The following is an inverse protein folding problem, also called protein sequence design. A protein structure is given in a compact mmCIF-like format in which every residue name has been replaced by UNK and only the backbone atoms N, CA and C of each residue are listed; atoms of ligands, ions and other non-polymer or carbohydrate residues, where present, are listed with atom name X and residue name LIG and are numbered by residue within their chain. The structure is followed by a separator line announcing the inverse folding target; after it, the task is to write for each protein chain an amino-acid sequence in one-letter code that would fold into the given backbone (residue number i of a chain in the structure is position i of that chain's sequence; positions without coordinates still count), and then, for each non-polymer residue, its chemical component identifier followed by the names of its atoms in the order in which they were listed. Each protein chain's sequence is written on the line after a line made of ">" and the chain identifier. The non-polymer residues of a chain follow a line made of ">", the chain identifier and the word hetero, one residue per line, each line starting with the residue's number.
data_IF_453403015386
#
_entry.id   IF_453403015386
#
_cell.length_a   1.000
_cell.length_b   1.000
_cell.length_c   1.000
_cell.angle_alpha   90.00
_cell.angle_beta   90.00
_cell.angle_gamma   90.00
#
_symmetry.space_group_name_H-M   'P 1'
#
loop_
_entity.id
_entity.type
_entity.pdbx_description
1 polymer ?
#
# COMPACT_ATOMS: atom_id res chain seq x y z
N UNK A 1 7.13 -6.15 21.73
CA UNK A 1 6.46 -4.57 21.48
C UNK A 1 6.35 -5.28 20.10
N UNK A 2 5.48 -5.37 19.94
CA UNK A 2 5.15 -5.26 17.91
C UNK A 2 3.88 -3.77 17.61
N UNK A 3 4.95 -3.68 16.92
CA UNK A 3 4.46 -2.29 16.45
C UNK A 3 4.09 -2.78 14.96
N UNK A 4 2.04 -2.84 15.26
CA UNK A 4 1.04 -3.56 14.62
C UNK A 4 1.24 -2.83 13.02
N UNK A 5 0.83 -3.37 12.28
CA UNK A 5 0.42 -3.04 10.95
C UNK A 5 -0.18 -1.80 10.47
N UNK A 6 -1.46 -1.79 11.53
CA UNK A 6 -2.24 -0.18 11.27
C UNK A 6 -1.56 0.95 11.77
N UNK A 7 -0.49 0.80 12.75
CA UNK A 7 0.30 1.68 13.31
C UNK A 7 1.09 2.87 12.27
N UNK A 8 1.60 1.55 11.05
CA UNK A 8 1.95 1.69 10.19
C UNK A 8 0.99 2.68 9.19
N UNK A 9 -0.01 2.19 9.08
CA UNK A 9 -1.10 2.82 8.14
C UNK A 9 -1.61 4.15 8.43
N UNK A 10 -1.72 4.02 9.79
CA UNK A 10 -1.78 5.63 10.25
C UNK A 10 -0.79 6.31 10.25
N UNK A 11 -0.04 6.11 10.45
CA UNK A 11 1.51 7.27 10.69
C UNK A 11 1.51 7.61 9.07
N UNK A 12 1.28 6.62 7.86
CA UNK A 12 1.12 7.24 6.27
C UNK A 12 -0.29 7.96 6.25
N UNK A 13 -1.51 7.70 6.59
CA UNK A 13 -2.16 8.51 6.80
C UNK A 13 -2.51 10.13 7.55
N UNK A 14 -1.23 10.33 8.63
CA UNK A 14 -1.13 11.29 9.05
C UNK A 14 -0.15 12.42 8.25
N UNK A 15 0.66 11.44 7.31
CA UNK A 15 1.73 12.01 6.92
C UNK A 15 0.48 12.84 5.33
N UNK A 16 -0.33 12.20 5.09
CA UNK A 16 -0.99 13.25 3.95
C UNK A 16 -1.94 14.25 3.80
N UNK A 17 -1.91 14.55 5.36
CA UNK A 17 -2.70 15.91 5.51
C UNK A 17 -1.66 17.29 5.02
N UNK A 18 -0.77 17.39 4.67
CA UNK A 18 0.42 18.25 4.15
C UNK A 18 1.11 18.54 2.86
N UNK A 19 0.24 18.53 2.07
CA UNK A 19 0.76 19.71 1.30
C UNK A 19 -0.54 20.10 -0.06
N UNK A 20 0.06 20.93 -0.19
CA UNK A 20 -1.16 21.33 -1.90
C UNK A 20 -0.28 21.61 -2.94
N UNK A 21 0.06 20.72 -4.03
CA UNK A 21 0.77 20.94 -5.43
C UNK A 21 0.56 19.93 -6.25
N UNK A 22 -0.45 20.49 -7.25
CA UNK A 22 -1.17 19.22 -8.36
C UNK A 22 -0.52 18.80 -9.40
N UNK A 23 0.63 18.58 -9.34
CA UNK A 23 0.85 17.36 -10.38
C UNK A 23 2.52 16.87 -9.99
N UNK A 24 2.61 16.76 -9.21
CA UNK A 24 3.78 15.68 -8.93
C UNK A 24 2.58 14.26 -8.28
N UNK A 25 1.57 14.72 -8.01
CA UNK A 25 0.37 13.98 -7.10
C UNK A 25 -0.03 12.60 -7.74
N UNK A 26 0.00 11.81 -9.10
CA UNK A 26 -0.43 11.36 -9.65
C UNK A 26 -0.16 9.57 -9.46
N UNK A 27 0.70 9.23 -8.88
CA UNK A 27 1.31 8.19 -8.26
C UNK A 27 0.85 7.49 -6.99
N UNK A 28 1.03 8.80 -6.04
CA UNK A 28 0.52 8.57 -4.58
C UNK A 28 -0.80 9.02 -4.74
N UNK A 29 -1.20 9.65 -5.41
CA UNK A 29 -2.80 9.80 -5.07
C UNK A 29 -3.34 8.51 -6.00
N UNK A 30 -2.71 7.37 -6.77
CA UNK A 30 -3.53 6.93 -7.20
C UNK A 30 -3.72 5.57 -6.12
N UNK A 31 -2.44 5.31 -5.44
CA UNK A 31 -2.05 4.33 -4.11
C UNK A 31 -3.24 5.16 -3.22
N UNK A 32 -3.61 5.88 -3.07
CA UNK A 32 -3.79 6.57 -1.54
C UNK A 32 -5.77 6.58 -2.18
N UNK A 33 -5.83 6.65 -3.60
CA UNK A 33 -7.35 7.14 -4.05
C UNK A 33 -8.00 5.59 -4.28
N UNK A 34 -6.98 4.37 -4.07
CA UNK A 34 -7.47 2.87 -4.40
C UNK A 34 -7.65 2.75 -2.76
N UNK A 35 -6.95 3.21 -2.05
CA UNK A 35 -7.38 2.59 -0.96
C UNK A 35 -8.71 3.51 -0.26
N UNK A 36 -8.93 4.20 -0.51
CA UNK A 36 -10.08 5.83 -0.30
C UNK A 36 -11.51 5.11 -0.81
N UNK A 37 -11.15 4.60 -2.21
CA UNK A 37 -12.24 3.80 -2.63
C UNK A 37 -12.81 2.38 -2.27
N UNK A 38 -11.98 2.10 -2.23
CA UNK A 38 -12.20 0.55 -1.42
C UNK A 38 -12.93 0.61 0.22
N UNK A 39 -11.95 1.80 0.89
CA UNK A 39 -13.21 1.84 1.96
C UNK A 39 -14.56 2.50 1.75
N UNK A 40 -14.52 3.50 0.79
CA UNK A 40 -16.15 3.47 0.13
C UNK A 40 -16.91 2.71 -0.77
N UNK A 41 -16.08 1.58 -0.79
CA UNK A 41 -17.12 0.11 -1.20
C UNK A 41 -17.45 -0.27 -0.33
N UNK A 42 -16.54 -0.57 0.68
CA UNK A 42 -17.37 -1.37 2.35
C UNK A 42 -17.81 -1.03 2.65
N UNK A 43 -17.82 0.50 3.01
CA UNK A 43 -18.89 1.30 3.39
C UNK A 43 -20.46 1.52 3.28
N UNK A 44 -19.97 1.65 1.76
CA UNK A 44 -21.40 1.36 1.43
C UNK A 44 -22.11 0.23 1.20
N UNK A 45 -21.48 -0.56 0.78
CA UNK A 45 -21.93 -1.95 0.71
C UNK A 45 -22.64 -2.57 2.25
N UNK A 46 -21.71 -2.35 3.20
CA UNK A 46 -22.60 -2.43 4.63
C UNK A 46 -23.78 -1.84 4.99
N UNK A 47 -23.82 -0.62 4.25
CA UNK A 47 -24.86 -0.17 4.68
C UNK A 47 -26.25 -0.85 3.55
N UNK A 48 -25.62 -0.87 2.19
CA UNK A 48 -26.51 -1.78 1.49
C UNK A 48 -26.94 -2.87 1.67
N UNK A 49 -26.36 -3.80 2.81
CA UNK A 49 -26.46 -4.88 3.28
C UNK A 49 -27.81 -4.55 4.62
N UNK A 50 -27.79 -3.78 5.48
CA UNK A 50 -28.20 -3.27 6.40
C UNK A 50 -30.06 -2.52 5.75
N UNK A 51 -29.69 -1.84 5.01
CA UNK A 51 -31.17 -1.38 3.94
C UNK A 51 -31.99 -2.36 3.65
N UNK A 52 -31.23 -3.48 2.95
CA UNK A 52 -32.11 -4.56 2.25
C UNK A 52 -32.20 -5.62 3.27
N UNK A 53 -31.71 -6.00 4.57
CA UNK A 53 -32.58 -6.24 5.63
C UNK A 53 -33.30 -5.56 6.24
N UNK A 54 -33.21 -4.97 6.60
CA UNK A 54 -34.63 -4.10 7.13
C UNK A 54 -35.79 -3.92 6.41
N UNK A 55 -35.32 -2.66 5.39
CA UNK A 55 -36.64 -2.57 3.94
C UNK A 55 -37.05 -4.55 3.63
N UNK A 56 -36.52 -5.36 3.72
CA UNK A 56 -37.25 -6.65 3.69
C UNK A 56 -37.50 -6.71 1.93
N UNK A 57 -36.47 -5.44 1.18
CA UNK A 57 -36.66 -5.15 0.01
C UNK A 57 -35.71 -6.45 -0.96
N UNK A 58 -36.77 -6.86 -2.03
CA UNK A 58 -35.70 -8.49 -2.81
C UNK A 58 -35.16 -7.87 -3.95
N UNK A 59 -35.31 -6.68 -4.13
CA UNK A 59 -34.52 -6.15 -5.30
C UNK A 59 -33.34 -5.32 -4.66
N UNK A 60 -33.28 -4.62 -3.36
CA UNK A 60 -31.67 -4.21 -2.88
C UNK A 60 -31.00 -5.76 -2.37
N UNK A 61 -31.69 -6.64 -1.98
CA UNK A 61 -30.97 -7.80 -1.30
C UNK A 61 -30.15 -8.69 -2.60
N UNK A 62 -31.07 -8.63 -4.28
CA UNK A 62 -30.22 -9.01 -5.46
C UNK A 62 -28.87 -8.11 -5.33
N UNK A 63 -29.73 -7.18 -5.67
CA UNK A 63 -28.13 -6.24 -5.98
C UNK A 63 -27.09 -6.13 -5.25
N UNK A 64 -27.25 -6.39 -3.73
CA UNK A 64 -26.26 -6.45 -2.85
C UNK A 64 -25.35 -8.15 -3.48
N UNK A 65 -26.20 -9.06 -3.37
CA UNK A 65 -25.76 -10.31 -3.97
C UNK A 65 -24.97 -10.36 -5.22
N UNK A 66 -25.18 -8.86 -5.95
CA UNK A 66 -24.59 -9.22 -7.40
C UNK A 66 -23.41 -8.23 -7.09
N UNK A 67 -23.03 -7.02 -6.59
CA UNK A 67 -22.29 -6.48 -6.01
C UNK A 67 -21.06 -7.73 -5.48
N UNK A 68 -21.23 -7.80 -4.48
CA UNK A 68 -20.81 -9.02 -3.74
C UNK A 68 -19.51 -9.92 -4.67
N UNK A 69 -20.43 -10.77 -5.59
CA UNK A 69 -20.15 -11.48 -6.63
C UNK A 69 -19.36 -10.50 -7.39
N UNK A 70 -19.44 -9.36 -7.33
CA UNK A 70 -18.54 -8.95 -8.50
C UNK A 70 -17.25 -8.73 -7.68
N UNK A 71 -17.10 -8.36 -6.48
CA UNK A 71 -16.24 -8.24 -5.71
C UNK A 71 -15.25 -9.64 -6.08
N UNK A 72 -15.90 -10.63 -5.28
CA UNK A 72 -14.95 -12.29 -5.64
C UNK A 72 -14.66 -12.33 -6.69
N UNK A 73 -14.63 -11.82 -8.02
CA UNK A 73 -14.24 -12.20 -9.32
C UNK A 73 -13.15 -11.04 -9.57
N UNK A 74 -13.17 -10.38 -8.93
CA UNK A 74 -12.23 -8.76 -9.00
C UNK A 74 -11.24 -9.40 -7.77
N UNK A 75 -11.24 -10.35 -6.75
CA UNK A 75 -10.70 -10.30 -5.40
C UNK A 75 -9.60 -11.85 -7.04
N UNK A 76 -10.31 -12.49 -7.42
CA UNK A 76 -9.81 -13.65 -7.87
C UNK A 76 -8.56 -13.42 -9.05
N UNK A 77 -8.99 -12.27 -9.79
CA UNK A 77 -8.31 -11.88 -11.23
C UNK A 77 -7.16 -11.05 -10.30
N UNK A 78 -7.29 -10.50 -9.12
CA UNK A 78 -6.27 -9.95 -8.75
C UNK A 78 -5.19 -10.61 -8.14
N UNK A 79 -5.49 -11.37 -7.40
CA UNK A 79 -5.05 -12.75 -6.94
C UNK A 79 -4.42 -13.36 -7.84
N UNK A 80 -4.48 -13.90 -9.00
CA UNK A 80 -4.34 -14.56 -10.35
C UNK A 80 -2.79 -13.69 -11.28
N UNK A 81 -3.49 -11.83 -10.95
CA UNK A 81 -2.31 -11.28 -11.66
C UNK A 81 -1.43 -11.43 -10.86
N UNK A 82 -1.66 -10.83 -9.44
CA UNK A 82 -0.48 -11.11 -8.48
C UNK A 82 0.67 -12.28 -8.31
N UNK A 83 0.23 -13.37 -8.39
CA UNK A 83 0.71 -14.52 -8.40
C UNK A 83 1.37 -14.66 -9.94
N UNK A 84 1.00 -14.38 -11.00
CA UNK A 84 2.00 -14.82 -12.25
C UNK A 84 3.03 -13.71 -12.50
N UNK A 85 2.53 -12.19 -12.22
CA UNK A 85 3.13 -11.32 -12.05
C UNK A 85 3.96 -11.28 -10.83
N UNK A 86 4.38 -12.11 -10.07
CA UNK A 86 4.98 -11.70 -8.87
C UNK A 86 6.61 -11.40 -8.61
N UNK A 87 7.14 -12.36 -10.08
CA UNK A 87 8.36 -12.29 -10.08
C UNK A 87 9.10 -10.63 -10.84
N UNK A 88 8.47 -10.75 -11.76
CA UNK A 88 8.32 -9.57 -12.79
C UNK A 88 8.01 -8.41 -12.23
N UNK A 89 6.89 -8.35 -11.86
CA UNK A 89 6.29 -6.75 -11.02
C UNK A 89 7.57 -6.62 -9.88
N UNK A 90 7.89 -7.56 -9.12
CA UNK A 90 8.31 -7.13 -8.16
C UNK A 90 9.78 -6.79 -8.69
N UNK A 91 10.76 -7.64 -9.41
CA UNK A 91 12.10 -7.27 -9.98
C UNK A 91 12.18 -6.05 -10.53
N UNK A 92 11.18 -5.33 -11.41
CA UNK A 92 10.97 -4.25 -12.54
C UNK A 92 10.19 -3.34 -12.12
N UNK A 93 9.38 -3.35 -11.47
CA UNK A 93 8.35 -1.89 -10.70
C UNK A 93 9.39 -1.40 -9.47
N UNK A 94 9.79 -2.20 -8.47
CA UNK A 94 10.57 -1.48 -7.25
C UNK A 94 11.70 -0.80 -7.86
N UNK A 95 12.48 -1.39 -8.25
CA UNK A 95 13.84 -0.70 -8.80
C UNK A 95 13.94 0.62 -9.71
N UNK A 96 13.59 0.64 -10.91
CA UNK A 96 13.02 1.86 -11.57
C UNK A 96 12.29 3.26 -10.86
N UNK A 97 11.01 2.98 -10.14
CA UNK A 97 10.55 3.55 -8.74
C UNK A 97 11.86 3.99 -7.62
N UNK A 98 12.24 3.33 -7.08
CA UNK A 98 12.92 3.54 -6.23
C UNK A 98 14.24 4.74 -6.58
N UNK A 99 14.97 3.82 -7.64
CA UNK A 99 16.01 5.08 -8.34
C UNK A 99 15.51 6.22 -8.94
N UNK A 100 13.99 6.59 -9.40
CA UNK A 100 13.73 7.95 -9.82
C UNK A 100 13.24 8.69 -8.64
N UNK A 101 12.23 7.88 -7.43
CA UNK A 101 12.12 8.76 -6.06
C UNK A 101 13.43 8.53 -5.60
N UNK A 102 14.90 8.06 -5.11
CA UNK A 102 16.09 8.32 -5.10
C UNK A 102 16.33 9.86 -5.43
N UNK A 103 16.47 9.87 -7.01
CA UNK A 103 17.20 10.46 -7.80
C UNK A 103 16.26 12.16 -7.14
N UNK A 104 14.84 12.19 -6.99
CA UNK A 104 14.02 13.28 -6.16
C UNK A 104 14.81 13.66 -4.92
N UNK A 105 14.80 12.85 -4.25
CA UNK A 105 15.32 12.84 -3.08
C UNK A 105 16.51 13.54 -3.24
N UNK A 106 17.48 13.17 -3.43
CA UNK A 106 18.86 13.71 -3.99
C UNK A 106 19.19 14.77 -4.51
N UNK A 107 18.33 15.48 -5.40
CA UNK A 107 18.18 17.05 -5.64
C UNK A 107 17.74 18.02 -4.82
N UNK A 108 17.00 17.26 -3.58
CA UNK A 108 16.46 17.98 -2.12
C UNK A 108 17.62 18.37 -1.69
N UNK A 109 18.73 17.03 -1.35
CA UNK A 109 19.39 16.78 -0.03
C UNK A 109 20.86 17.00 -0.35
N UNK A 110 21.03 17.87 -1.77
CA UNK A 110 22.59 18.39 -1.92
C UNK A 110 23.00 18.66 -0.90
N UNK A 111 24.51 17.72 -1.21
CA UNK A 111 25.92 17.89 0.31
C UNK A 111 26.27 19.27 -0.02
N UNK A 112 26.36 20.04 1.00
CA UNK A 112 26.47 21.69 1.16
C UNK A 112 25.68 22.83 1.08
N UNK A 113 24.16 22.30 0.73
CA UNK A 113 23.35 23.23 0.67
C UNK A 113 22.36 23.19 2.17
N UNK A 114 22.12 22.57 2.74
CA UNK A 114 21.54 22.95 4.14
C UNK A 114 21.89 21.60 4.94
N UNK A 115 22.30 21.77 6.24
CA UNK A 115 22.68 21.23 7.49
C UNK A 115 21.81 20.27 8.17
N UNK A 116 20.49 20.71 7.86
CA UNK A 116 19.01 19.67 8.33
C UNK A 116 18.77 19.29 7.31
N UNK A 117 17.80 17.71 7.81
CA UNK A 117 16.59 17.41 6.59
C UNK A 117 15.82 18.41 6.24
N UNK A 118 15.58 18.69 5.20
CA UNK A 118 14.52 19.23 4.18
C UNK A 118 12.80 18.22 4.58
N UNK A 119 12.28 19.12 4.68
CA UNK A 119 10.98 18.70 5.69
C UNK A 119 9.58 18.94 4.08
N UNK A 120 10.48 17.67 3.43
CA UNK A 120 10.18 17.14 2.47
C UNK A 120 9.42 15.62 1.99
N UNK A 121 8.49 15.15 1.06
CA UNK A 121 7.86 14.22 1.12
C UNK A 121 8.76 12.94 0.79
N UNK A 122 9.59 13.39 -0.14
CA UNK A 122 10.19 12.02 -0.97
C UNK A 122 11.87 12.28 0.36
N UNK A 123 12.30 12.83 0.89
CA UNK A 123 13.37 12.75 1.77
C UNK A 123 12.71 12.57 2.70
N UNK A 124 11.55 12.56 3.56
CA UNK A 124 11.30 11.98 4.75
C UNK A 124 11.05 10.17 4.40
N UNK A 125 10.37 10.19 3.21
CA UNK A 125 10.13 8.42 2.85
C UNK A 125 11.18 8.31 3.27
N UNK A 126 12.43 8.91 2.63
CA UNK A 126 13.87 8.43 2.61
C UNK A 126 14.54 7.48 3.20
N UNK A 127 14.52 8.77 4.44
CA UNK A 127 14.75 8.98 5.94
C UNK A 127 14.37 8.31 6.53
N UNK A 128 12.89 7.64 6.48
CA UNK A 128 11.64 6.85 7.30
C UNK A 128 12.36 5.04 6.98
N UNK A 129 12.38 5.04 5.81
CA UNK A 129 12.83 3.99 5.08
C UNK A 129 13.92 3.35 5.99
N UNK A 130 14.93 4.33 4.94
CA UNK A 130 16.35 3.35 5.91
C UNK A 130 16.24 3.39 7.38
N UNK A 131 16.37 4.24 8.06
CA UNK A 131 15.85 3.75 9.32
C UNK A 131 15.13 2.36 9.79
N UNK A 132 14.00 2.53 9.03
CA UNK A 132 12.92 1.48 9.44
C UNK A 132 13.51 -0.12 8.94
N UNK A 133 14.03 0.23 7.67
CA UNK A 133 14.50 -1.30 7.12
C UNK A 133 15.95 -1.16 7.57
N UNK A 134 16.87 -0.33 8.10
CA UNK A 134 18.34 -0.43 8.19
C UNK A 134 19.24 -0.73 7.20
N UNK A 135 18.91 0.13 5.75
CA UNK A 135 19.48 0.38 4.85
C UNK A 135 19.47 1.23 3.82
N UNK A 136 20.45 0.95 3.10
CA UNK A 136 21.18 2.36 2.60
C UNK A 136 21.42 2.63 0.96
N UNK A 137 20.58 3.46 0.20
CA UNK A 137 20.24 3.19 -1.47
C UNK A 137 19.36 2.38 -2.29
N UNK A 138 19.33 2.31 -3.01
CA UNK A 138 18.71 1.08 -3.91
C UNK A 138 19.24 -0.49 -3.28
N UNK A 139 20.58 -0.23 -3.88
CA UNK A 139 21.20 -1.37 -3.92
C UNK A 139 22.56 -1.11 -2.91
N UNK A 140 23.18 0.45 -2.64
CA UNK A 140 23.79 0.27 -1.61
C UNK A 140 24.31 2.18 -1.16
N UNK A 141 24.92 2.50 -0.40
CA UNK A 141 25.04 3.92 0.05
C UNK A 141 25.74 4.59 -1.17
N UNK A 142 26.25 4.20 -2.28
CA UNK A 142 26.65 5.07 -3.72
C UNK A 142 25.83 4.94 -4.32
N UNK A 143 24.75 5.29 -4.83
CA UNK A 143 23.63 5.59 -5.40
C UNK A 143 23.05 6.70 -4.82
N UNK A 144 23.33 6.99 -3.51
CA UNK A 144 23.61 8.76 -3.02
C UNK A 144 24.50 9.39 -3.76
N UNK A 145 25.91 9.30 -3.65
CA UNK A 145 27.18 9.87 -3.83
C UNK A 145 27.11 9.88 -5.35
N UNK A 146 26.73 8.51 -6.18
CA UNK A 146 26.57 8.40 -7.94
C UNK A 146 25.31 9.93 -7.64
N UNK A 147 24.31 10.01 -7.05
CA UNK A 147 23.22 10.92 -7.55
C UNK A 147 23.49 12.14 -6.94
N UNK A 148 24.43 12.65 -5.69
CA UNK A 148 24.87 14.05 -5.72
C UNK A 148 26.10 14.24 -6.63
N UNK A 149 26.52 13.16 -7.02
CA UNK A 149 28.42 13.52 -7.84
C UNK A 149 29.44 13.60 -7.05
N UNK A 150 29.18 13.13 -5.48
CA UNK A 150 29.82 13.69 -4.64
C UNK A 150 30.06 12.28 -3.60
N UNK A 151 30.72 12.49 -2.58
CA UNK A 151 30.80 11.91 -1.26
C UNK A 151 30.26 13.08 -0.34
N UNK A 152 29.54 12.52 0.44
CA UNK A 152 29.38 13.15 1.73
C UNK A 152 28.92 12.51 2.89
N UNK A 153 29.59 12.09 4.02
CA UNK A 153 28.94 10.81 5.31
C UNK A 153 28.07 11.74 5.79
N UNK A 154 27.99 13.31 6.11
CA UNK A 154 27.54 13.86 6.97
C UNK A 154 25.73 13.99 6.40
N UNK A 155 25.36 14.22 4.94
CA UNK A 155 24.22 13.72 4.92
C UNK A 155 23.29 12.62 4.99
N UNK A 156 24.86 11.63 4.24
CA UNK A 156 23.74 10.24 4.13
C UNK A 156 23.28 9.66 5.90
N UNK A 157 24.19 9.97 6.84
CA UNK A 157 23.80 10.13 8.76
C UNK A 157 22.70 10.74 9.06
N UNK A 158 22.26 12.08 7.71
CA UNK A 158 20.76 13.12 8.14
C UNK A 158 19.83 12.11 7.77
N UNK A 159 20.06 11.20 6.46
CA UNK A 159 19.10 10.13 5.86
C UNK A 159 18.50 9.01 7.00
N UNK A 160 19.92 8.70 8.14
CA UNK A 160 19.60 7.75 8.95
C UNK A 160 20.35 6.53 7.78
N UNK A 161 21.33 6.99 6.82
CA UNK A 161 22.01 5.95 6.38
C UNK A 161 23.49 6.19 6.95
N UNK A 162 23.41 4.56 8.02
CA UNK A 162 24.94 4.16 9.05
C UNK A 162 25.62 3.57 8.40
N UNK A 163 27.38 3.68 8.29
CA UNK A 163 27.67 3.31 7.94
C UNK A 163 27.70 1.19 7.89
N UNK A 164 27.36 1.11 9.20
CA UNK A 164 27.35 -0.42 9.24
C UNK A 164 26.08 -0.93 8.21
N UNK A 165 25.08 -0.13 7.59
CA UNK A 165 24.12 -0.39 6.23
C UNK A 165 24.84 0.25 5.16
N UNK A 166 25.50 -0.07 5.08
CA UNK A 166 26.37 1.15 3.66
C UNK A 166 26.43 -0.03 2.19
N UNK A 167 26.40 -1.30 2.67
CA UNK A 167 26.42 -2.84 1.90
C UNK A 167 24.74 -2.77 1.77
N UNK A 168 23.91 -2.65 2.18
CA UNK A 168 22.15 -2.96 2.70
C UNK A 168 21.44 -2.36 1.64
N UNK A 169 21.07 -2.43 0.36
CA UNK A 169 20.63 -1.45 0.03
C UNK A 169 18.98 -1.82 0.48
N UNK A 170 18.00 -1.15 0.10
CA UNK A 170 17.12 -1.08 0.87
C UNK A 170 15.72 -2.26 -0.66
N UNK A 171 16.11 -2.24 -1.60
CA UNK A 171 15.20 -3.12 -2.43
C UNK A 171 15.44 -4.34 -2.25
N UNK A 172 16.85 -4.99 -1.67
CA UNK A 172 16.67 -6.37 -1.26
C UNK A 172 15.59 -6.96 -0.24
N UNK A 173 15.94 -5.87 1.07
CA UNK A 173 15.26 -5.78 1.92
C UNK A 173 13.87 -5.53 2.12
N UNK A 174 13.40 -4.31 1.65
CA UNK A 174 12.25 -4.53 1.10
C UNK A 174 11.22 -5.60 0.36
N UNK A 175 11.75 -6.37 -0.66
CA UNK A 175 11.39 -7.17 -1.17
C UNK A 175 11.25 -8.36 -0.22
N UNK A 176 12.46 -8.65 0.73
CA UNK A 176 12.67 -10.30 1.55
C UNK A 176 11.34 -9.58 2.95
N UNK A 177 10.89 -8.66 2.99
CA UNK A 177 9.97 -7.72 4.20
C UNK A 177 8.46 -8.48 3.58
N UNK A 178 8.27 -7.78 2.13
CA UNK A 178 7.38 -8.07 1.78
C UNK A 178 6.73 -9.69 1.46
N UNK A 179 8.01 -10.37 0.99
CA UNK A 179 7.47 -11.70 0.79
C UNK A 179 7.77 -12.53 2.01
N UNK A 180 8.53 -12.20 3.20
CA UNK A 180 7.90 -12.65 4.99
C UNK A 180 6.25 -12.68 5.13
N UNK A 181 5.63 -11.19 5.30
CA UNK A 181 4.70 -10.82 5.46
C UNK A 181 3.52 -11.24 4.62
N UNK A 182 3.74 -11.59 2.89
CA UNK A 182 2.61 -12.00 2.15
C UNK A 182 2.04 -13.16 2.67
N UNK A 183 2.60 -13.70 3.14
CA UNK A 183 2.02 -15.35 3.94
C UNK A 183 0.32 -15.02 4.71
N UNK A 184 0.60 -13.95 5.57
CA UNK A 184 -0.09 -13.33 6.22
C UNK A 184 -1.32 -12.80 5.86
N UNK A 185 -0.57 -11.79 4.86
CA UNK A 185 -1.53 -10.54 3.89
C UNK A 185 -2.37 -11.84 2.93
N UNK A 186 -1.80 -13.24 2.77
CA UNK A 186 -2.37 -14.23 1.53
C UNK A 186 -3.91 -14.70 2.42
N UNK A 187 -3.40 -14.81 3.98
CA UNK A 187 -3.99 -16.14 4.76
C UNK A 187 -5.44 -14.93 5.12
N UNK A 188 -5.22 -13.58 5.43
CA UNK A 188 -6.05 -12.69 5.96
C UNK A 188 -7.37 -12.61 5.00
N UNK A 189 -6.64 -12.27 3.45
CA UNK A 189 -7.39 -12.48 1.95
C UNK A 189 -8.46 -13.40 1.89
N UNK A 190 -8.30 -14.35 2.30
CA UNK A 190 -8.46 -15.97 1.74
C UNK A 190 -9.90 -16.24 2.75
N UNK A 191 -9.38 -15.06 4.36
CA UNK A 191 -10.32 -15.24 5.19
C UNK A 191 -11.49 -14.19 4.83
N UNK A 192 -11.48 -12.74 4.06
CA UNK A 192 -12.40 -11.99 3.36
C UNK A 192 -13.48 -12.97 2.37
N UNK A 193 -12.59 -13.70 1.48
CA UNK A 193 -12.99 -14.61 0.03
C UNK A 193 -14.32 -15.54 0.91
N UNK A 194 -13.80 -16.08 1.72
CA UNK A 194 -14.81 -16.83 2.76
C UNK A 194 -16.10 -16.16 3.31
N UNK A 195 -15.67 -15.09 3.83
CA UNK A 195 -16.88 -14.55 4.41
C UNK A 195 -17.53 -13.51 3.47
N UNK A 196 -17.40 -13.32 2.17
CA UNK A 196 -17.97 -12.99 1.12
C UNK A 196 -18.67 -13.99 0.51
N UNK A 197 -18.17 -15.03 0.29
CA UNK A 197 -19.15 -16.21 -0.33
C UNK A 197 -20.53 -16.55 0.60
N UNK A 198 -20.26 -16.39 2.14
CA UNK A 198 -21.29 -16.59 2.81
C UNK A 198 -22.31 -15.86 2.82
N UNK A 199 -22.05 -14.73 2.71
CA UNK A 199 -22.36 -13.28 2.71
C UNK A 199 -23.35 -13.64 1.13
N UNK A 200 -22.48 -13.85 0.42
CA UNK A 200 -23.51 -13.84 -0.96
C UNK A 200 -24.91 -15.17 -0.95
N UNK A 201 -23.84 -16.39 -0.16
CA UNK A 201 -24.84 -17.23 -0.67
C UNK A 201 -26.22 -17.17 0.61
N UNK A 202 -26.16 -16.61 1.54
CA UNK A 202 -27.13 -16.37 2.40
C UNK A 202 -28.37 -15.20 1.85
N UNK A 203 -27.42 -13.90 1.15
CA UNK A 203 -28.18 -12.80 0.73
C UNK A 203 -28.99 -13.80 -0.37
N UNK A 204 -28.24 -14.51 -1.70
CA UNK A 204 -29.55 -14.81 -2.78
C UNK A 204 -30.20 -15.82 -1.86
N UNK A 205 -29.95 -16.95 -1.05
CA UNK A 205 -30.78 -17.20 -0.20
C UNK A 205 -32.38 -16.79 -0.30
N UNK A 206 -32.38 -15.76 0.86
CA UNK A 206 -33.29 -14.89 1.19
C UNK A 206 -33.86 -14.12 -0.28
N UNK A 207 -33.37 -13.51 -1.26
CA UNK A 207 -33.88 -13.29 -2.14
C UNK A 207 -34.69 -14.02 -2.66
N UNK A 208 -33.66 -15.38 -3.02
CA UNK A 208 -35.01 -16.50 -3.88
C UNK A 208 -35.60 -17.59 -3.10
N UNK A 209 -35.99 -16.99 -2.04
CA UNK A 209 -36.65 -17.96 -0.52
C UNK A 209 -38.19 -16.82 -1.19
N UNK A 210 -39.24 -17.40 -1.66
CA UNK A 210 -40.54 -17.38 -2.15
C UNK A 210 -40.75 -17.33 -0.40
N UNK A 211 -41.27 -15.85 -0.06
CA UNK A 211 -41.99 -15.51 1.51
C UNK A 211 -43.31 -16.25 1.38
N UNK A 212 -43.36 -17.87 1.67
CA UNK A 212 -44.62 -18.27 1.98
C UNK A 212 -45.07 -17.57 3.40
N UNK A 213 -45.52 -16.59 3.63
CA UNK A 213 -46.52 -16.58 4.61
C UNK A 213 -47.99 -15.99 4.12
N UNK A 214 -48.87 -16.43 5.02
CA UNK A 214 -49.98 -16.28 5.18
C UNK A 214 -50.65 -14.92 6.04
#
# INVERSE_FOLDING_TARGET
>A
MALDVQDKVFIFASFATADNDFLELRRLDMIFGLFVAAACVLILSFFLALFATWKKNKFLLKCYCALVGLMVVVQLVDGLLAFTYSDQVNQMASDDIMYESLAKAALKTIPGTADTLPNDDEVQFWATTQNSFACCGVYNSTDWTMAWGKESTSQLELLHCYQKHYSDGCEKIVRSRIASETQYLGAASMGVLVVELIASFLAGYRAYTPSNSY
#
